data_IF_036133458351
#
_entry.id   IF_036133458351
#
_cell.length_a   1.000
_cell.length_b   1.000
_cell.length_c   1.000
_cell.angle_alpha   90.00
_cell.angle_beta   90.00
_cell.angle_gamma   90.00
#
_symmetry.space_group_name_H-M   'P 1'
#
loop_
_entity.id
_entity.type
_entity.pdbx_description
1 polymer ?
#
# COMPACT_ATOMS: atom_id res chain seq x y z
N UNK A 1 -6.46 -35.56 -0.33
CA UNK A 1 -6.50 -34.29 0.19
C UNK A 1 -7.24 -33.36 -1.13
N UNK A 2 -7.79 -32.31 -0.70
CA UNK A 2 -8.48 -31.84 -1.26
C UNK A 2 -7.76 -30.27 -2.14
N UNK A 3 -8.36 -30.03 -2.95
CA UNK A 3 -8.38 -28.91 -4.04
C UNK A 3 -8.17 -27.75 -2.89
N UNK A 4 -9.35 -27.72 -1.86
CA UNK A 4 -9.20 -26.74 -0.68
C UNK A 4 -8.11 -26.16 -0.15
N UNK A 5 -7.10 -26.57 -0.31
CA UNK A 5 -5.43 -26.32 -0.12
C UNK A 5 -4.92 -25.39 -0.63
N UNK A 6 -5.67 -25.13 -1.68
CA UNK A 6 -5.11 -24.37 -3.26
C UNK A 6 -5.42 -23.13 -3.33
N UNK A 7 -6.29 -22.42 -2.32
CA UNK A 7 -6.46 -21.40 -2.21
C UNK A 7 -5.10 -20.08 -2.13
N UNK A 8 -4.78 -20.20 -3.36
CA UNK A 8 -3.41 -19.34 -3.42
C UNK A 8 -3.78 -18.11 -2.24
N UNK A 9 -2.64 -18.23 -1.41
CA UNK A 9 -2.83 -16.97 -0.01
C UNK A 9 -2.52 -15.65 -1.28
N UNK A 10 -3.39 -14.95 -1.95
CA UNK A 10 -3.28 -13.64 -2.60
C UNK A 10 -2.13 -12.61 -1.88
N UNK A 11 -2.67 -12.36 -0.28
CA UNK A 11 -1.73 -12.19 0.74
C UNK A 11 0.01 -12.45 0.58
N UNK A 12 0.14 -13.51 0.06
CA UNK A 12 1.91 -13.96 0.03
C UNK A 12 2.45 -13.31 -0.55
N UNK A 13 3.87 -13.13 -0.81
CA UNK A 13 4.93 -12.72 -1.14
C UNK A 13 4.88 -13.57 -2.73
N UNK A 14 4.81 -14.54 -2.72
CA UNK A 14 5.43 -15.75 -4.07
C UNK A 14 4.11 -15.33 -4.83
N UNK A 15 2.80 -14.91 -4.56
CA UNK A 15 1.34 -14.76 -5.10
C UNK A 15 1.67 -13.00 -5.86
N UNK A 16 2.00 -12.13 -4.52
CA UNK A 16 2.15 -10.94 -5.75
C UNK A 16 3.17 -10.51 -6.05
N UNK A 17 4.58 -11.61 -6.04
CA UNK A 17 5.91 -11.14 -6.82
C UNK A 17 5.45 -11.84 -8.29
N UNK A 18 4.95 -13.02 -8.22
CA UNK A 18 4.51 -13.53 -9.61
C UNK A 18 3.66 -12.92 -10.56
N UNK A 19 2.33 -12.23 -9.63
CA UNK A 19 1.28 -11.42 -9.99
C UNK A 19 1.86 -10.33 -11.03
N UNK A 20 3.04 -9.47 -10.73
CA UNK A 20 3.84 -8.31 -10.39
C UNK A 20 4.54 -8.67 -11.95
N UNK A 21 5.52 -9.54 -11.72
CA UNK A 21 6.54 -10.32 -13.03
C UNK A 21 5.73 -10.27 -14.30
N UNK A 22 4.57 -11.13 -14.29
CA UNK A 22 3.39 -11.54 -15.35
C UNK A 22 2.72 -9.69 -16.04
N UNK A 23 2.08 -9.33 -15.08
CA UNK A 23 2.08 -8.06 -15.24
C UNK A 23 2.70 -6.77 -16.15
N UNK A 24 3.90 -7.18 -15.61
CA UNK A 24 5.07 -6.20 -16.30
C UNK A 24 5.51 -7.05 -17.66
N UNK A 25 5.11 -8.23 -17.87
CA UNK A 25 5.33 -9.38 -19.43
C UNK A 25 6.72 -10.01 -19.16
N UNK A 26 7.13 -10.04 -17.83
CA UNK A 26 8.29 -10.62 -17.52
C UNK A 26 8.50 -11.89 -17.42
N UNK A 27 9.74 -12.75 -17.61
CA UNK A 27 9.87 -13.93 -17.34
C UNK A 27 10.43 -14.17 -16.23
N UNK A 28 10.95 -15.30 -15.55
CA UNK A 28 11.49 -15.17 -14.27
C UNK A 28 12.88 -14.92 -14.36
N UNK A 29 13.56 -15.53 -15.38
CA UNK A 29 15.31 -14.83 -15.72
C UNK A 29 15.01 -13.33 -15.94
N UNK A 30 13.96 -13.04 -16.60
CA UNK A 30 14.17 -11.38 -16.68
C UNK A 30 13.81 -10.75 -15.98
N UNK A 31 13.29 -10.95 -14.54
CA UNK A 31 13.19 -10.63 -13.36
C UNK A 31 14.22 -10.81 -13.04
N UNK A 32 15.22 -11.77 -12.86
CA UNK A 32 16.27 -12.16 -12.15
C UNK A 32 17.54 -11.50 -12.44
N UNK A 33 17.32 -11.18 -13.94
CA UNK A 33 18.46 -10.56 -14.33
C UNK A 33 18.39 -8.89 -13.73
N UNK A 34 16.96 -8.04 -13.97
CA UNK A 34 16.74 -7.05 -13.27
C UNK A 34 17.12 -6.97 -12.12
N UNK A 35 16.91 -7.74 -11.14
CA UNK A 35 17.49 -7.70 -9.75
C UNK A 35 18.82 -8.24 -9.56
N UNK A 36 19.22 -8.47 -10.35
CA UNK A 36 21.15 -9.21 -10.64
C UNK A 36 21.02 -10.44 -9.55
N UNK A 37 19.71 -11.05 -9.36
CA UNK A 37 19.62 -12.30 -8.47
C UNK A 37 19.47 -13.73 -9.87
N UNK A 38 19.95 -14.65 -9.21
CA UNK A 38 19.81 -15.94 -9.97
C UNK A 38 18.46 -16.17 -10.14
N UNK A 39 18.16 -16.66 -11.74
CA UNK A 39 16.44 -17.59 -11.50
C UNK A 39 16.19 -18.33 -10.86
N UNK A 40 17.01 -19.47 -10.01
CA UNK A 40 16.11 -19.92 -9.12
C UNK A 40 16.10 -19.50 -7.99
N UNK A 41 16.87 -18.24 -7.55
CA UNK A 41 15.71 -17.46 -6.30
C UNK A 41 14.71 -16.66 -6.64
N UNK A 42 14.53 -16.79 -7.79
CA UNK A 42 13.06 -15.93 -7.92
C UNK A 42 12.18 -17.15 -8.40
N UNK A 43 12.68 -18.45 -8.72
CA UNK A 43 11.66 -19.33 -9.07
C UNK A 43 10.99 -20.04 -7.48
N UNK A 44 12.23 -20.34 -6.42
CA UNK A 44 11.68 -20.87 -5.20
C UNK A 44 11.20 -19.63 -4.28
N UNK A 45 11.48 -18.52 -4.75
CA UNK A 45 10.57 -17.42 -4.39
C UNK A 45 8.86 -17.76 -4.41
N UNK A 46 8.79 -17.70 -5.57
CA UNK A 46 7.20 -17.51 -6.25
C UNK A 46 7.06 -19.05 -5.88
N UNK A 47 7.55 -20.29 -5.48
CA UNK A 47 7.09 -21.00 -5.68
C UNK A 47 6.18 -21.65 -4.11
N UNK A 48 7.14 -20.57 -3.19
CA UNK A 48 6.60 -20.22 -1.94
C UNK A 48 7.89 -21.43 -0.87
N UNK A 49 8.70 -22.01 -1.69
CA UNK A 49 9.84 -22.82 -1.16
C UNK A 49 10.55 -22.16 -0.52
N UNK A 50 11.05 -20.66 -0.69
CA UNK A 50 11.56 -19.52 0.36
C UNK A 50 10.57 -19.05 1.34
N UNK A 51 10.39 -19.40 2.14
CA UNK A 51 9.80 -18.43 3.19
C UNK A 51 10.51 -17.21 3.89
N UNK A 52 11.18 -17.57 3.93
CA UNK A 52 12.10 -16.06 4.17
C UNK A 52 13.30 -15.42 3.14
N UNK A 53 12.72 -15.32 2.56
CA UNK A 53 13.87 -14.34 1.65
C UNK A 53 14.48 -13.22 1.71
N UNK A 54 16.10 -13.29 1.10
CA UNK A 54 16.79 -11.79 1.37
C UNK A 54 16.01 -10.59 1.54
N UNK A 55 16.21 -9.90 2.19
CA UNK A 55 15.26 -8.60 2.36
C UNK A 55 16.00 -7.50 1.48
N UNK A 56 17.20 -7.88 0.90
CA UNK A 56 17.78 -7.00 -0.21
C UNK A 56 16.63 -7.10 -1.89
N UNK A 57 16.52 -8.56 -1.81
CA UNK A 57 15.79 -9.17 -2.95
C UNK A 57 13.91 -8.61 -2.87
N UNK A 58 13.54 -8.72 -1.60
CA UNK A 58 12.56 -7.77 -1.53
C UNK A 58 12.28 -5.69 -1.46
N UNK A 59 13.27 -5.13 -1.42
CA UNK A 59 13.49 -4.40 -1.09
C UNK A 59 13.93 -3.79 -2.99
N UNK A 60 14.41 -4.54 -4.06
CA UNK A 60 15.08 -3.86 -4.95
C UNK A 60 13.73 -4.65 -5.72
N UNK A 61 12.92 -5.49 -5.84
CA UNK A 61 11.68 -5.67 -6.43
C UNK A 61 11.02 -4.92 -5.94
N UNK A 62 10.53 -4.41 -4.65
CA UNK A 62 9.58 -3.10 -4.53
C UNK A 62 9.75 -2.18 -5.56
N UNK A 63 11.31 -1.93 -5.31
CA UNK A 63 11.54 -0.44 -6.32
C UNK A 63 11.50 -0.64 -7.46
N UNK A 64 12.04 -1.80 -7.79
CA UNK A 64 11.66 -2.13 -9.74
C UNK A 64 10.01 -2.09 -9.89
N UNK A 65 8.97 -2.74 -8.92
CA UNK A 65 7.44 -2.78 -9.61
C UNK A 65 7.10 -1.48 -9.11
N UNK A 66 7.35 -0.56 -8.41
CA UNK A 66 7.05 0.89 -8.05
C UNK A 66 5.95 0.27 -6.76
N UNK A 67 6.11 -0.67 -6.18
CA UNK A 67 5.44 -1.34 -4.90
C UNK A 67 5.83 -1.06 -3.76
N UNK A 68 5.38 -0.63 -2.49
CA UNK A 68 5.43 -0.92 -1.09
C UNK A 68 6.45 -1.90 -1.02
N UNK A 69 7.36 -2.37 -0.12
CA UNK A 69 7.92 -3.67 0.54
C UNK A 69 6.82 -4.54 1.12
N UNK A 70 6.04 -3.34 2.33
CA UNK A 70 4.74 -4.29 3.27
C UNK A 70 3.79 -4.53 2.15
N UNK A 71 3.55 -4.07 1.12
CA UNK A 71 2.20 -4.59 0.09
C UNK A 71 2.89 -5.88 -0.31
N UNK A 72 4.39 -6.24 -0.90
CA UNK A 72 4.93 -7.59 -1.13
C UNK A 72 4.85 -8.32 0.08
N UNK A 73 5.19 -8.01 1.57
CA UNK A 73 5.53 -8.88 2.44
C UNK A 73 3.73 -9.17 3.04
N UNK A 74 2.66 -8.46 2.13
CA UNK A 74 1.31 -9.16 2.71
C UNK A 74 0.64 -8.18 3.68
N UNK A 75 1.52 -7.32 4.18
CA UNK A 75 1.30 -6.34 4.85
C UNK A 75 0.13 -5.29 4.93
N UNK A 76 0.07 -4.59 4.22
CA UNK A 76 -0.94 -3.66 3.39
C UNK A 76 -1.44 -4.39 1.88
N UNK A 77 -3.12 -4.40 1.83
CA UNK A 77 -2.85 -4.24 0.67
C UNK A 77 -3.00 -3.23 -0.44
N UNK A 78 -2.83 -2.29 -0.16
CA UNK A 78 -2.58 -0.66 -0.63
C UNK A 78 -0.94 -0.73 -1.14
N UNK A 79 -0.88 -1.07 -3.01
CA UNK A 79 0.09 -0.86 -3.86
C UNK A 79 1.34 -0.12 -3.37
N UNK A 80 0.81 1.00 -3.33
CA UNK A 80 1.47 2.04 -3.34
C UNK A 80 0.61 3.43 -2.51
N UNK A 81 0.98 3.31 -1.00
CA UNK A 81 0.73 4.61 -0.37
C UNK A 81 0.93 5.41 -1.31
N UNK A 82 -0.21 6.36 -1.75
CA UNK A 82 0.38 7.58 -2.55
C UNK A 82 1.05 8.70 -0.98
N UNK A 83 2.20 8.95 -0.70
CA UNK A 83 2.88 9.16 0.35
C UNK A 83 2.29 10.86 -0.10
N UNK A 84 1.24 11.35 0.47
CA UNK A 84 0.85 12.40 1.12
C UNK A 84 2.07 13.08 1.85
N UNK A 85 2.58 13.71 2.50
CA UNK A 85 3.16 14.00 3.51
C UNK A 85 2.04 15.02 4.40
N UNK A 86 1.43 13.95 5.56
CA UNK A 86 0.61 15.41 6.35
C UNK A 86 1.07 16.34 6.92
N UNK A 87 2.29 16.66 6.91
CA UNK A 87 2.46 18.33 7.04
C UNK A 87 1.73 18.80 5.57
N UNK A 88 1.51 18.23 4.73
CA UNK A 88 0.72 19.32 3.50
C UNK A 88 -0.59 19.88 3.86
N UNK A 89 -0.91 18.64 4.47
CA UNK A 89 -2.66 18.77 5.55
C UNK A 89 -2.58 20.39 6.31
N UNK A 90 -1.64 20.75 6.95
CA UNK A 90 -1.47 21.93 7.66
C UNK A 90 -2.23 21.52 9.19
N UNK A 91 -2.88 20.53 8.91
CA UNK A 91 -3.36 20.15 10.92
C UNK A 91 -2.95 20.30 11.73
N UNK A 92 -3.11 20.66 13.10
CA UNK A 92 -2.52 20.83 14.23
C UNK A 92 -2.29 19.04 14.53
N UNK A 93 -1.69 19.48 15.70
CA UNK A 93 -0.97 18.14 16.37
C UNK A 93 -2.04 17.15 17.14
N UNK A 94 -2.95 18.07 17.53
CA UNK A 94 -4.14 17.86 18.07
C UNK A 94 -4.89 17.05 16.98
N UNK A 95 -5.03 17.49 16.47
CA UNK A 95 -6.72 17.44 15.11
C UNK A 95 -5.77 16.01 14.22
N UNK A 96 -4.60 15.89 13.88
CA UNK A 96 -4.21 15.01 13.43
C UNK A 96 -4.07 13.44 14.66
N UNK A 97 -3.96 13.78 15.76
CA UNK A 97 -4.31 12.81 17.34
C UNK A 97 -5.53 12.33 17.20
N UNK A 98 -6.69 12.84 16.78
CA UNK A 98 -7.66 12.85 17.17
C UNK A 98 -8.45 11.98 15.79
N UNK A 99 -7.76 12.34 14.64
CA UNK A 99 -8.27 11.67 13.80
C UNK A 99 -7.55 10.41 13.81
N UNK A 100 -6.29 9.85 14.41
CA UNK A 100 -5.41 8.84 14.34
C UNK A 100 -6.15 7.38 15.23
N UNK A 101 -6.64 8.17 16.34
CA UNK A 101 -7.37 7.62 17.57
C UNK A 101 -8.80 7.53 17.11
N UNK A 102 -9.20 7.66 16.20
CA UNK A 102 -10.71 7.79 16.06
C UNK A 102 -11.62 7.58 16.73
N UNK A 103 -11.09 9.30 17.58
CA UNK A 103 -11.84 10.05 18.05
C UNK A 103 -13.13 10.52 17.26
N UNK A 104 -13.17 10.84 16.32
CA UNK A 104 -13.56 11.46 14.99
C UNK A 104 -14.51 10.04 13.53
N UNK A 105 -15.65 10.42 13.24
CA UNK A 105 -16.03 9.31 12.58
C UNK A 105 -15.49 9.80 11.04
N UNK A 106 -14.54 9.09 10.81
CA UNK A 106 -13.99 9.23 9.41
C UNK A 106 -14.44 8.74 8.56
N UNK A 107 -15.91 7.94 8.31
CA UNK A 107 -16.63 7.82 7.23
C UNK A 107 -17.64 9.24 6.99
N UNK A 108 -18.06 9.90 7.48
CA UNK A 108 -18.57 11.06 8.30
C UNK A 108 -17.75 12.05 7.43
N UNK A 109 -16.34 12.41 8.17
CA UNK A 109 -15.36 13.15 7.74
C UNK A 109 -15.02 12.73 6.54
N UNK A 110 -14.83 12.23 5.65
CA UNK A 110 -14.44 11.70 4.20
C UNK A 110 -16.12 12.41 3.22
N UNK A 111 -16.95 11.97 4.09
CA UNK A 111 -18.30 12.50 3.30
C UNK A 111 -18.53 13.88 2.94
N UNK A 112 -17.96 14.39 4.23
CA UNK A 112 -18.26 16.12 4.67
C UNK A 112 -17.05 16.72 3.98
N UNK A 113 -16.15 16.42 3.47
CA UNK A 113 -14.75 16.73 2.52
C UNK A 113 -15.26 16.68 1.20
N UNK A 114 -15.59 15.62 0.90
CA UNK A 114 -15.95 15.34 -0.70
C UNK A 114 -17.55 16.19 -1.17
N UNK A 115 -18.01 16.46 -0.04
CA UNK A 115 -19.28 17.32 -0.60
C UNK A 115 -19.15 18.39 -1.05
N UNK A 116 -20.12 18.46 -2.58
CA UNK A 116 -19.82 19.63 -3.47
C UNK A 116 -19.76 20.98 -2.47
N UNK A 117 -20.58 21.04 -1.62
CA UNK A 117 -20.96 22.17 -0.97
C UNK A 117 -20.40 22.43 0.27
N UNK A 118 -19.32 22.09 0.56
CA UNK A 118 -18.37 21.84 1.76
C UNK A 118 -17.52 23.56 1.95
N UNK A 119 -17.15 23.53 0.84
CA UNK A 119 -16.53 25.14 0.83
C UNK A 119 -16.81 26.03 1.10
N UNK A 120 -18.44 26.02 0.86
CA UNK A 120 -19.64 27.28 1.31
C UNK A 120 -19.57 26.73 2.89
N UNK A 121 -19.88 25.89 3.69
CA UNK A 121 -19.91 25.19 5.03
C UNK A 121 -18.64 25.79 5.60
N UNK A 122 -17.28 25.60 4.92
CA UNK A 122 -16.08 26.13 5.53
C UNK A 122 -16.43 28.01 5.76
N UNK A 123 -16.83 28.47 4.74
CA UNK A 123 -16.86 30.19 4.73
C UNK A 123 -17.68 30.61 5.78
N UNK A 124 -18.94 29.65 5.88
CA UNK A 124 -19.91 30.15 7.06
C UNK A 124 -19.80 29.81 8.56
N UNK A 125 -18.85 28.78 8.63
CA UNK A 125 -18.13 28.15 9.76
C UNK A 125 -16.92 29.25 10.27
N UNK A 126 -16.06 29.42 9.28
CA UNK A 126 -15.28 30.73 9.52
C UNK A 126 -15.65 32.01 10.10
N UNK A 127 -16.86 32.66 9.71
CA UNK A 127 -16.90 34.04 9.86
C UNK A 127 -17.81 33.56 10.98
N UNK A 128 -18.86 32.32 11.72
CA UNK A 128 -18.91 32.19 13.10
C UNK A 128 -17.55 32.27 14.30
N UNK A 129 -16.59 31.34 13.41
CA UNK A 129 -15.57 31.59 14.74
C UNK A 129 -14.52 33.12 14.26
N UNK A 130 -14.60 33.88 13.56
CA UNK A 130 -14.12 35.57 13.62
C UNK A 130 -15.07 36.33 13.92
N UNK A 131 -16.41 36.10 14.03
CA UNK A 131 -17.07 36.90 15.11
C UNK A 131 -17.16 36.59 15.97
N UNK A 132 -16.67 36.44 16.70
CA UNK A 132 -15.90 35.56 18.12
C UNK A 132 -14.52 36.24 18.53
#
# INVERSE_FOLDING_TARGET
MGKSDLIEDETSLAYRLSNLRKDHDLSQKQLADQLHVTHSQISRIESGETKNPNISIVIDAARFFHVSTDYLLGITQITSPKSYDISELRLSEEAVTRLITRRIDVDILNRLLEHEHFPKLCIMIRNYFDDT
#
